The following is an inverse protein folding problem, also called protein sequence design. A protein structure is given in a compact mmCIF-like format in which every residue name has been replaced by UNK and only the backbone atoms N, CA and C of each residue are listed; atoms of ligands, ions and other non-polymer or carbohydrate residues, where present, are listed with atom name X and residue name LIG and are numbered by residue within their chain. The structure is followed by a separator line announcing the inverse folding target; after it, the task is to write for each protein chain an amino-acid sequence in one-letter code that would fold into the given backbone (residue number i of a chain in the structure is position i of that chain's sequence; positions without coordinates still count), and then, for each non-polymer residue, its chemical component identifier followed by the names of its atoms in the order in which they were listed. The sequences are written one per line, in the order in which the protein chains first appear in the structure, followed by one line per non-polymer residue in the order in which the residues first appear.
data_IF_137668322377
#
_entry.id   IF_137668322377
#
_cell.length_a   1.000
_cell.length_b   1.000
_cell.length_c   1.000
_cell.angle_alpha   90.00
_cell.angle_beta   90.00
_cell.angle_gamma   90.00
#
_symmetry.space_group_name_H-M   'P 1'
#
loop_
_entity.id
_entity.type
_entity.pdbx_description
1 polymer ?
#
# COMPACT_ATOMS: atom_id res chain seq x y z
N UNK A 1 -1.79 17.52 -2.09
CA UNK A 1 -2.41 17.00 -1.31
C UNK A 1 -2.21 15.94 -0.93
N UNK A 2 -1.22 15.02 -0.30
CA UNK A 2 -0.93 13.67 -0.01
C UNK A 2 -2.11 13.02 0.98
N UNK A 3 -2.49 12.02 -0.05
CA UNK A 3 -3.42 11.37 0.81
C UNK A 3 -2.66 10.16 1.15
N UNK A 4 -2.42 9.86 2.35
CA UNK A 4 -1.50 8.94 3.20
C UNK A 4 -3.24 7.94 3.89
N UNK A 5 -3.12 6.83 3.00
CA UNK A 5 -4.04 5.97 3.20
C UNK A 5 -4.10 5.06 4.39
N UNK A 6 -4.76 4.63 5.14
CA UNK A 6 -4.42 3.20 6.65
C UNK A 6 -4.30 1.81 5.69
N UNK A 7 -4.43 1.28 5.99
CA UNK A 7 -4.43 -0.06 6.00
C UNK A 7 -5.74 -0.96 5.68
N UNK A 8 -6.67 -0.42 5.80
CA UNK A 8 -8.11 -0.43 5.83
C UNK A 8 -8.58 -0.21 4.47
N UNK A 9 -7.66 1.51 4.35
CA UNK A 9 -8.40 1.94 2.75
C UNK A 9 -7.49 1.62 1.82
N UNK A 10 -6.03 1.42 1.95
CA UNK A 10 -5.25 0.80 1.15
C UNK A 10 -6.25 -0.82 0.51
N UNK A 11 -6.41 -1.54 1.62
CA UNK A 11 -7.55 -2.54 1.45
C UNK A 11 -8.46 -2.80 0.15
N UNK A 12 -9.00 -1.23 1.04
CA UNK A 12 -10.22 -1.01 0.00
C UNK A 12 -10.30 -0.92 -1.03
N UNK A 13 -9.27 0.55 -1.51
CA UNK A 13 -8.80 0.94 -2.86
C UNK A 13 -8.61 0.04 -3.59
N UNK A 14 -7.26 -0.78 -3.15
CA UNK A 14 -6.62 -1.75 -3.87
C UNK A 14 -7.83 -2.88 -4.28
N UNK A 15 -8.96 -2.91 -3.78
CA UNK A 15 -9.96 -3.92 -3.31
C UNK A 15 -9.32 -5.37 -3.18
N UNK A 16 -8.21 -5.16 -2.70
CA UNK A 16 -7.56 -6.59 -2.21
C UNK A 16 -7.83 -7.38 -0.99
N UNK A 17 -8.18 -8.34 -1.01
CA UNK A 17 -8.10 -9.41 0.50
C UNK A 17 -6.63 -8.76 1.22
N UNK A 18 -6.88 -8.83 2.49
CA UNK A 18 -5.82 -9.12 3.32
C UNK A 18 -4.73 -9.85 3.62
N UNK A 19 -5.08 -11.47 2.97
CA UNK A 19 -3.89 -11.69 2.90
C UNK A 19 -2.83 -11.26 1.60
N UNK A 20 -3.48 -10.78 0.35
CA UNK A 20 -2.45 -10.19 -0.94
C UNK A 20 -1.51 -9.16 -0.04
N UNK A 21 -2.46 -8.26 0.87
CA UNK A 21 -2.15 -6.79 1.06
C UNK A 21 -0.75 -7.54 2.08
N UNK A 22 -0.81 -8.53 3.10
CA UNK A 22 0.14 -8.88 3.83
C UNK A 22 1.31 -9.34 3.05
N UNK A 23 0.99 -10.10 1.89
CA UNK A 23 1.87 -10.30 0.88
C UNK A 23 2.28 -9.50 0.18
N UNK A 24 1.91 -8.41 -0.03
CA UNK A 24 2.79 -6.59 -0.80
C UNK A 24 3.44 -6.30 0.40
N UNK A 25 3.37 -6.43 1.58
CA UNK A 25 4.18 -5.77 2.15
C UNK A 25 5.28 -6.98 2.73
N UNK A 26 5.07 -8.42 2.90
CA UNK A 26 6.57 -8.78 3.11
C UNK A 26 7.49 -8.78 1.26
N UNK A 27 6.63 -8.02 0.51
CA UNK A 27 7.11 -8.25 -0.97
C UNK A 27 8.15 -6.64 -0.96
N UNK A 28 7.61 -6.25 0.07
CA UNK A 28 8.34 -4.63 0.09
C UNK A 28 7.45 -3.14 -0.42
N UNK A 29 6.29 -3.44 0.22
CA UNK A 29 5.11 -2.25 -0.75
C UNK A 29 5.87 -1.07 0.57
N UNK A 30 5.68 0.02 -0.16
CA UNK A 30 5.68 0.90 0.02
C UNK A 30 5.13 1.37 1.52
N UNK A 31 5.57 1.77 2.72
CA UNK A 31 4.05 2.03 3.61
C UNK A 31 5.28 3.10 4.57
N UNK A 32 4.70 3.98 4.89
CA UNK A 32 5.21 5.20 5.87
C UNK A 32 5.08 4.96 7.24
N UNK A 33 5.72 4.88 8.45
CA UNK A 33 5.79 4.66 9.92
C UNK A 33 5.88 5.80 10.37
N UNK A 34 4.64 6.79 11.03
CA UNK A 34 4.66 7.74 11.71
C UNK A 34 4.20 7.51 12.75
N UNK A 35 5.15 7.24 13.56
CA UNK A 35 5.19 6.88 15.08
C UNK A 35 4.14 5.68 15.53
N UNK A 36 3.34 5.61 16.10
CA UNK A 36 2.86 4.20 16.06
C UNK A 36 1.77 3.62 14.81
N UNK A 37 1.93 4.90 13.83
CA UNK A 37 0.98 4.29 12.80
C UNK A 37 0.99 4.23 11.76
N UNK A 38 1.31 3.17 11.13
CA UNK A 38 1.31 3.19 9.34
C UNK A 38 0.20 3.84 8.17
N UNK A 39 0.93 4.75 7.85
CA UNK A 39 0.42 5.14 6.63
C UNK A 39 0.80 4.82 5.36
N UNK A 40 0.04 4.42 4.21
CA UNK A 40 0.22 4.13 2.60
C UNK A 40 0.07 5.26 1.77
N UNK A 41 0.94 5.76 0.95
CA UNK A 41 1.13 6.89 0.55
C UNK A 41 0.44 6.41 -0.99
N UNK A 42 -0.32 6.82 -1.12
CA UNK A 42 -1.42 6.46 -2.52
C UNK A 42 -0.60 6.02 -3.70
N UNK A 43 0.33 7.10 -4.11
CA UNK A 43 0.87 7.87 -5.37
C UNK A 43 2.61 6.71 -5.69
N UNK A 44 3.11 6.23 -4.36
CA UNK A 44 4.52 5.56 -3.91
C UNK A 44 3.58 3.93 -4.24
N UNK A 45 2.61 3.67 -3.42
CA UNK A 45 2.24 2.67 -3.63
C UNK A 45 1.39 2.07 -5.28
N UNK A 46 0.56 3.20 -5.99
CA UNK A 46 0.14 3.11 -7.35
C UNK A 46 1.57 2.55 -7.94
N UNK A 47 2.64 3.45 -8.00
CA UNK A 47 4.10 3.25 -8.67
C UNK A 47 4.60 1.83 -8.83
N UNK A 48 4.61 1.24 -7.43
CA UNK A 48 5.18 0.27 -7.19
C UNK A 48 4.74 -0.97 -7.51
N UNK A 49 2.80 -1.15 -7.93
CA UNK A 49 1.88 -2.42 -8.29
C UNK A 49 2.39 -1.99 -10.26
N UNK A 50 2.10 -0.74 -10.20
CA UNK A 50 2.15 -0.75 -11.87
C UNK A 50 3.75 -1.13 -11.91
N UNK A 51 4.82 -1.24 -11.61
CA UNK A 51 5.96 -1.81 -11.97
C UNK A 51 6.01 -2.96 -11.85
N UNK A 52 5.07 -3.70 -10.91
CA UNK A 52 5.07 -5.18 -11.04
C UNK A 52 4.01 -5.62 -11.65
N UNK A 53 3.10 -5.30 -11.95
CA UNK A 53 2.00 -6.07 -13.03
C UNK A 53 2.34 -5.58 -14.68
N UNK A 54 3.47 -4.89 -15.12
CA UNK A 54 4.01 -5.01 -15.99
C UNK A 54 4.66 -6.49 -16.47
N UNK A 55 5.33 -7.04 -15.94
CA UNK A 55 6.03 -8.44 -15.88
C UNK A 55 5.31 -9.56 -16.58
#
# INVERSE_FOLDING_TARGET
MGEYLTEKQICEWLSISRSTAIRLRKEGMPFIKLGKAVRYDKDKVQEWLDKRIQS
#
